data_IF_702930666447
#
_entry.id   IF_702930666447
#
_cell.length_a   1.000
_cell.length_b   1.000
_cell.length_c   1.000
_cell.angle_alpha   90.00
_cell.angle_beta   90.00
_cell.angle_gamma   90.00
#
_symmetry.space_group_name_H-M   'P 1'
#
loop_
_entity.id
_entity.type
_entity.pdbx_description
1 polymer ?
#
# COMPACT_ATOMS: atom_id res chain seq x y z
N UNK A 1 11.12 -8.53 -24.98
CA UNK A 1 9.82 -8.53 -24.68
C UNK A 1 10.30 -7.69 -23.25
N UNK A 2 8.68 -6.33 -22.95
CA UNK A 2 8.73 -5.93 -21.43
C UNK A 2 8.11 -7.08 -20.65
N UNK A 3 9.28 -7.56 -19.28
CA UNK A 3 8.47 -8.62 -18.33
C UNK A 3 7.40 -7.79 -17.81
N UNK A 4 6.38 -8.45 -17.83
CA UNK A 4 5.34 -7.73 -16.72
C UNK A 4 4.24 -8.94 -16.10
N UNK A 5 4.55 -8.56 -14.39
CA UNK A 5 4.19 -9.81 -13.73
C UNK A 5 3.16 -9.78 -13.80
N UNK A 6 2.25 -11.24 -13.11
CA UNK A 6 0.66 -11.17 -12.69
C UNK A 6 1.08 -11.45 -10.95
N UNK A 7 -0.32 -10.79 -10.81
CA UNK A 7 -0.70 -11.26 -9.52
C UNK A 7 -1.40 -12.86 -9.09
N UNK A 8 -0.93 -13.20 -7.82
CA UNK A 8 -1.50 -14.80 -7.89
C UNK A 8 -1.90 -14.53 -6.28
N UNK A 9 -3.01 -14.53 -6.23
CA UNK A 9 -4.22 -14.60 -5.47
C UNK A 9 -3.93 -15.81 -4.97
N UNK A 10 -4.12 -15.88 -3.60
CA UNK A 10 -3.83 -17.08 -2.26
C UNK A 10 -4.87 -16.57 -1.07
N UNK A 11 -5.52 -17.56 -0.37
CA UNK A 11 -5.64 -17.00 0.97
C UNK A 11 -4.44 -17.06 1.61
N UNK A 12 -4.69 -16.09 2.72
CA UNK A 12 -3.74 -16.16 4.15
C UNK A 12 -4.15 -17.21 5.13
N UNK A 13 -2.78 -17.81 5.61
CA UNK A 13 -3.11 -19.13 6.14
C UNK A 13 -3.26 -18.29 7.79
N UNK A 14 -3.70 -19.10 8.84
CA UNK A 14 -4.10 -19.00 10.12
C UNK A 14 -3.13 -18.73 10.44
N UNK A 15 -1.62 -18.97 10.71
CA UNK A 15 -0.48 -18.48 10.89
C UNK A 15 0.06 -16.81 10.51
N UNK A 16 0.23 -16.42 9.25
CA UNK A 16 -0.01 -15.41 8.78
C UNK A 16 -1.21 -14.28 8.58
N UNK A 17 -2.07 -14.98 9.38
CA UNK A 17 -3.30 -13.83 9.30
C UNK A 17 -3.12 -13.55 11.49
N UNK A 18 -2.41 -14.61 11.54
CA UNK A 18 -1.91 -13.96 13.15
C UNK A 18 -1.10 -13.37 13.40
N UNK A 19 0.02 -13.40 12.54
CA UNK A 19 0.91 -12.80 12.56
C UNK A 19 0.48 -11.60 12.54
N UNK A 20 -0.23 -11.40 11.58
CA UNK A 20 -0.50 -9.48 11.07
C UNK A 20 -0.88 -8.85 12.52
N UNK A 21 -2.27 -10.22 13.02
CA UNK A 21 -2.99 -9.52 13.71
C UNK A 21 -2.48 -8.89 15.47
N UNK A 22 -1.26 -10.25 15.49
CA UNK A 22 -0.02 -9.82 16.46
C UNK A 22 0.69 -8.43 15.98
N UNK A 23 1.15 -8.20 15.10
CA UNK A 23 1.86 -7.22 14.64
C UNK A 23 0.80 -5.61 14.84
N UNK A 24 -0.53 -5.71 14.23
CA UNK A 24 -1.45 -4.40 14.36
C UNK A 24 -1.73 -4.42 16.10
N UNK A 25 -1.83 -5.22 17.05
CA UNK A 25 -2.24 -4.88 18.45
C UNK A 25 -1.37 -4.36 18.98
N UNK A 26 0.31 -4.53 18.24
CA UNK A 26 1.72 -3.81 19.00
C UNK A 26 2.01 -2.65 18.46
N UNK A 27 1.26 -2.07 17.33
CA UNK A 27 1.42 -1.13 16.59
C UNK A 27 1.01 0.22 17.92
N UNK A 28 1.92 0.90 17.76
CA UNK A 28 1.95 2.50 18.94
C UNK A 28 2.35 3.70 17.79
N UNK A 29 2.45 3.42 16.26
CA UNK A 29 2.21 4.64 15.52
C UNK A 29 0.86 5.32 15.56
N UNK A 30 0.19 5.97 16.04
CA UNK A 30 -0.77 6.75 15.71
C UNK A 30 -1.07 6.98 14.34
N UNK A 31 0.01 7.08 13.09
CA UNK A 31 -0.80 6.99 11.89
C UNK A 31 -1.95 6.25 11.25
N UNK A 32 -2.19 5.22 11.99
CA UNK A 32 -3.10 4.23 11.16
C UNK A 32 -4.03 4.03 12.18
N UNK A 33 -5.14 3.72 12.61
CA UNK A 33 -6.38 2.99 13.83
C UNK A 33 -5.73 1.32 13.74
N UNK A 34 -4.79 0.75 13.91
CA UNK A 34 -4.75 -0.55 13.40
C UNK A 34 -4.71 -1.46 14.81
N UNK A 35 -4.98 -1.00 15.27
CA UNK A 35 -5.01 -2.05 17.05
C UNK A 35 -6.95 -1.62 17.22
N UNK A 36 -7.64 -0.28 16.51
CA UNK A 36 -8.58 -0.59 16.80
C UNK A 36 -9.73 -0.93 15.58
N UNK A 37 -8.85 -1.15 14.28
CA UNK A 37 -9.36 -2.06 13.34
C UNK A 37 -9.18 -3.53 13.73
N UNK A 38 -8.04 -3.91 14.41
CA UNK A 38 -8.00 -5.24 14.52
C UNK A 38 -8.97 -5.90 15.96
N UNK A 39 -9.32 -4.97 16.84
CA UNK A 39 -10.42 -5.21 17.29
C UNK A 39 -11.73 -5.07 17.60
N UNK A 40 -11.95 -4.23 16.19
CA UNK A 40 -13.31 -4.18 15.75
C UNK A 40 -13.77 -5.88 14.88
N UNK A 41 -12.59 -5.86 13.97
CA UNK A 41 -12.92 -7.65 13.34
C UNK A 41 -12.63 -8.63 14.23
N UNK A 42 -12.26 -8.69 15.11
CA UNK A 42 -11.52 -9.85 16.39
C UNK A 42 -12.12 -9.16 17.63
N UNK A 43 -12.91 -8.62 18.15
CA UNK A 43 -13.34 -8.79 19.53
C UNK A 43 -13.09 -8.87 20.71
N UNK A 44 -13.19 -10.66 20.80
CA UNK A 44 -12.47 -11.95 20.99
C UNK A 44 -10.89 -11.11 21.64
N UNK A 45 -10.08 -10.70 20.77
CA UNK A 45 -8.83 -9.85 21.21
C UNK A 45 -8.67 -9.26 22.16
N UNK A 46 -10.05 -8.16 22.58
CA UNK A 46 -9.69 -7.34 23.93
C UNK A 46 -9.35 -7.90 25.32
N UNK A 47 -9.51 -9.16 25.31
CA UNK A 47 -9.26 -9.85 26.65
C UNK A 47 -8.64 -10.48 26.13
N UNK A 48 -7.24 -10.69 25.67
CA UNK A 48 -5.57 -11.12 25.32
C UNK A 48 -4.93 -10.95 26.92
N UNK A 49 -4.31 -12.05 27.36
CA UNK A 49 -3.37 -11.75 28.19
C UNK A 49 -2.19 -12.45 27.78
N UNK A 50 -0.78 -12.64 28.60
CA UNK A 50 0.45 -12.42 28.20
C UNK A 50 0.34 -14.30 27.33
N UNK A 51 -0.51 -15.35 27.97
CA UNK A 51 -0.37 -16.66 27.84
C UNK A 51 -0.92 -16.89 26.80
N UNK A 52 -2.16 -16.02 26.71
CA UNK A 52 -2.91 -16.65 25.35
C UNK A 52 -2.28 -16.36 23.86
N UNK A 53 -2.79 -17.36 22.82
CA UNK A 53 -2.15 -17.61 21.28
C UNK A 53 -2.93 -16.95 20.53
N UNK A 54 -2.76 -16.61 19.85
CA UNK A 54 -4.15 -15.19 18.92
C UNK A 54 -4.52 -16.17 17.75
N UNK A 55 -3.55 -17.33 17.61
CA UNK A 55 -4.21 -18.14 16.39
C UNK A 55 -4.75 -18.65 17.14
N UNK A 56 -4.83 -19.43 18.30
CA UNK A 56 -6.42 -20.34 18.82
C UNK A 56 -7.62 -19.84 18.79
N UNK A 57 -7.44 -18.35 19.23
CA UNK A 57 -8.77 -17.41 19.45
C UNK A 57 -9.45 -17.13 17.91
N UNK A 58 -8.62 -17.19 17.34
CA UNK A 58 -9.14 -16.73 15.89
C UNK A 58 -10.19 -17.65 14.80
N UNK A 59 -9.32 -18.61 15.43
CA UNK A 59 -9.43 -20.03 14.33
C UNK A 59 -11.00 -20.25 13.71
N UNK A 60 -11.96 -20.64 14.73
CA UNK A 60 -13.12 -20.63 14.10
C UNK A 60 -13.88 -19.45 13.33
N UNK A 61 -13.45 -18.14 13.68
CA UNK A 61 -13.89 -17.08 12.98
C UNK A 61 -13.02 -16.73 10.97
N UNK A 62 -11.36 -17.30 11.40
CA UNK A 62 -10.78 -17.36 10.24
C UNK A 62 -11.19 -18.61 9.05
N UNK A 63 -11.53 -20.02 10.00
CA UNK A 63 -12.12 -20.83 9.30
C UNK A 63 -13.30 -20.51 8.66
N UNK A 64 -14.52 -19.53 9.08
CA UNK A 64 -15.63 -19.15 8.33
C UNK A 64 -15.35 -18.50 7.19
N UNK A 65 -14.30 -17.57 7.90
CA UNK A 65 -14.19 -16.46 6.54
C UNK A 65 -13.58 -17.33 5.78
N UNK A 66 -12.78 -18.50 5.02
CA UNK A 66 -12.35 -19.15 4.39
C UNK A 66 -13.54 -19.92 3.75
N UNK A 67 -14.64 -20.71 3.90
CA UNK A 67 -15.59 -21.39 3.92
C UNK A 67 -16.73 -20.16 3.26
N UNK A 68 -16.65 -19.21 3.82
CA UNK A 68 -17.59 -18.50 2.93
C UNK A 68 -17.44 -17.90 1.86
N UNK A 69 -15.88 -17.44 1.88
CA UNK A 69 -15.18 -17.09 0.73
C UNK A 69 -14.15 -17.69 -0.03
N UNK A 70 -14.51 -19.10 -0.40
CA UNK A 70 -13.63 -20.17 -1.23
C UNK A 70 -13.59 -19.74 -2.44
N UNK A 71 -14.31 -19.09 -3.14
CA UNK A 71 -14.29 -18.41 -4.67
C UNK A 71 -13.58 -17.11 -4.63
N UNK A 72 -13.34 -16.42 -4.05
CA UNK A 72 -12.83 -15.13 -4.02
C UNK A 72 -11.32 -15.12 -4.73
N UNK A 73 -10.81 -16.28 -4.69
CA UNK A 73 -9.00 -16.59 -5.31
C UNK A 73 -9.38 -16.31 -7.15
N UNK A 74 -10.43 -17.13 -7.39
CA UNK A 74 -10.74 -16.97 -8.66
C UNK A 74 -11.57 -15.99 -9.28
N UNK A 75 -12.56 -15.23 -8.33
CA UNK A 75 -12.98 -13.62 -8.79
C UNK A 75 -11.81 -12.69 -8.59
N UNK A 76 -11.11 -12.73 -7.64
CA UNK A 76 -10.00 -11.28 -8.03
C UNK A 76 -9.39 -11.62 -9.26
N UNK A 77 -8.84 -13.20 -9.21
CA UNK A 77 -7.81 -13.30 -10.66
C UNK A 77 -8.69 -13.09 -11.71
N UNK A 78 -9.97 -13.08 -11.99
CA UNK A 78 -10.31 -12.82 -13.33
C UNK A 78 -10.66 -11.12 -13.27
N UNK A 79 -11.20 -10.53 -11.97
CA UNK A 79 -11.50 -9.50 -11.80
C UNK A 79 -10.31 -8.58 -12.33
N UNK A 80 -8.77 -8.67 -11.62
CA UNK A 80 -7.58 -8.18 -12.38
C UNK A 80 -7.18 -8.03 -13.47
N UNK A 81 -7.31 -9.65 -13.65
CA UNK A 81 -6.60 -9.77 -15.61
C UNK A 81 -7.32 -9.09 -16.42
N UNK A 82 -8.65 -8.28 -16.56
CA UNK A 82 -9.24 -7.38 -17.34
C UNK A 82 -8.22 -5.95 -17.21
N UNK A 83 -6.98 -5.84 -16.24
CA UNK A 83 -6.50 -4.71 -16.10
C UNK A 83 -4.52 -4.83 -16.33
N UNK A 84 -4.35 -5.74 -15.68
CA UNK A 84 -3.68 -6.21 -15.63
C UNK A 84 -2.50 -5.46 -16.50
N UNK A 85 -2.44 -6.20 -17.32
CA UNK A 85 -1.23 -6.02 -18.65
C UNK A 85 -1.48 -4.65 -18.89
N UNK A 86 -2.29 -3.94 -18.82
CA UNK A 86 -2.56 -2.39 -19.57
C UNK A 86 -2.08 -1.13 -18.66
N UNK A 87 -2.64 -1.68 -17.35
CA UNK A 87 -1.61 -0.98 -15.79
C UNK A 87 -0.23 -1.40 -15.30
N UNK A 88 0.08 -2.45 -15.61
CA UNK A 88 1.51 -2.91 -15.62
C UNK A 88 2.51 -2.17 -16.37
N UNK A 89 1.92 -1.99 -17.95
CA UNK A 89 2.41 -1.42 -19.22
C UNK A 89 2.68 0.04 -18.17
N UNK A 90 1.21 0.34 -18.00
CA UNK A 90 1.52 2.31 -18.05
C UNK A 90 2.16 2.74 -17.02
N UNK A 91 1.90 1.91 -15.73
CA UNK A 91 2.46 2.24 -14.24
C UNK A 91 4.01 2.30 -14.92
N UNK A 92 4.68 1.53 -15.38
CA UNK A 92 6.03 1.40 -15.72
C UNK A 92 6.13 2.40 -16.73
N UNK A 93 5.86 2.73 -17.65
CA UNK A 93 5.91 3.95 -18.54
C UNK A 93 6.01 5.40 -17.62
N UNK A 94 5.12 5.54 -16.85
CA UNK A 94 4.85 6.91 -16.07
C UNK A 94 6.80 6.66 -14.63
N UNK A 95 6.97 5.74 -14.43
CA UNK A 95 8.22 5.89 -13.58
C UNK A 95 8.76 5.67 -14.36
N UNK A 96 9.12 5.84 -15.83
CA UNK A 96 10.06 5.48 -17.03
C UNK A 96 11.41 4.14 -16.43
N UNK A 97 10.42 3.05 -16.30
CA UNK A 97 11.27 2.01 -15.18
C UNK A 97 10.86 1.22 -15.63
N UNK A 98 11.49 -0.40 -16.34
CA UNK A 98 11.23 -1.69 -16.65
C UNK A 98 11.14 -2.16 -15.48
N UNK A 99 9.48 -3.31 -15.24
CA UNK A 99 9.79 -4.00 -14.02
C UNK A 99 10.75 -4.88 -14.30
N UNK A 100 11.67 -5.10 -12.85
CA UNK A 100 12.53 -6.19 -12.77
C UNK A 100 12.35 -7.52 -13.20
N UNK A 101 13.40 -8.31 -13.80
CA UNK A 101 13.17 -9.32 -14.19
C UNK A 101 12.71 -10.47 -13.30
N UNK A 102 12.89 -10.31 -12.04
CA UNK A 102 12.62 -10.77 -10.87
C UNK A 102 11.03 -11.09 -10.32
N UNK A 103 10.12 -10.10 -10.82
CA UNK A 103 8.77 -9.47 -10.72
C UNK A 103 8.13 -10.84 -11.65
N UNK A 104 8.41 -11.92 -12.20
CA UNK A 104 7.45 -12.83 -12.21
C UNK A 104 6.18 -12.83 -12.21
N UNK A 105 6.11 -13.04 -11.01
CA UNK A 105 4.72 -13.15 -9.97
C UNK A 105 4.89 -12.12 -9.28
N UNK A 106 4.03 -11.81 -8.47
CA UNK A 106 3.07 -11.21 -7.00
C UNK A 106 2.63 -11.50 -6.58
N UNK A 107 2.67 -11.67 -5.09
CA UNK A 107 1.79 -12.85 -4.29
C UNK A 107 0.72 -11.80 -3.94
N UNK A 108 -0.68 -12.06 -3.61
CA UNK A 108 -1.29 -11.25 -3.18
C UNK A 108 -2.62 -12.52 -2.15
N UNK A 109 -2.31 -12.27 -0.73
CA UNK A 109 -2.53 -12.64 0.16
C UNK A 109 -4.37 -12.26 0.76
N UNK A 110 -4.60 -12.78 0.99
CA UNK A 110 -6.47 -12.99 1.12
C UNK A 110 -6.46 -13.33 2.27
N UNK A 111 -7.08 -12.55 2.87
CA UNK A 111 -7.32 -12.80 4.65
C UNK A 111 -8.62 -11.87 5.51
N UNK A 112 -8.85 -11.98 6.56
CA UNK A 112 -9.73 -11.05 7.49
C UNK A 112 -8.80 -10.20 8.63
N UNK A 113 -8.55 -9.04 7.75
CA UNK A 113 -7.05 -8.55 8.26
C UNK A 113 -7.55 -7.19 8.53
N UNK A 114 -7.20 -6.48 9.25
CA UNK A 114 -7.64 -4.74 9.04
C UNK A 114 -6.76 -3.70 8.52
N UNK A 115 -5.53 -4.38 7.42
CA UNK A 115 -4.60 -4.15 7.12
C UNK A 115 -4.53 -4.29 5.51
N UNK A 116 -4.00 -3.33 4.58
CA UNK A 116 -3.18 -4.27 3.81
C UNK A 116 -1.65 -3.86 3.49
N UNK A 117 -0.66 -5.04 4.47
CA UNK A 117 0.53 -4.37 4.26
C UNK A 117 1.27 -4.82 3.44
N UNK A 118 2.44 -4.84 2.87
CA UNK A 118 3.03 -4.25 1.76
C UNK A 118 4.77 -5.35 2.09
N UNK A 119 5.23 -6.08 1.41
CA UNK A 119 5.99 -6.73 1.51
C UNK A 119 7.00 -6.38 0.55
N UNK A 120 8.16 -5.27 0.39
CA UNK A 120 8.31 -5.19 -1.17
C UNK A 120 9.78 -6.28 -1.03
N UNK A 121 9.94 -6.66 0.05
CA UNK A 121 11.54 -7.60 -0.35
C UNK A 121 10.92 -9.01 -0.72
N UNK A 122 9.67 -9.81 -0.41
CA UNK A 122 9.60 -10.99 -0.97
C UNK A 122 8.22 -10.26 -2.24
N UNK A 123 8.28 -9.21 -2.69
CA UNK A 123 7.12 -9.13 -3.82
C UNK A 123 5.76 -9.19 -3.25
N UNK A 124 5.58 -9.16 -2.49
CA UNK A 124 3.92 -9.57 -2.12
C UNK A 124 3.03 -8.30 -0.98
N UNK A 125 1.68 -8.42 -1.51
CA UNK A 125 1.23 -7.54 -0.05
C UNK A 125 -0.31 -8.24 0.29
N UNK A 126 -0.78 -8.12 1.02
CA UNK A 126 -2.39 -8.75 1.85
C UNK A 126 -3.60 -7.51 1.77
N UNK A 127 -4.55 -8.50 1.32
CA UNK A 127 -5.48 -7.57 1.27
C UNK A 127 -6.76 -7.92 2.00
N UNK A 128 -7.83 -7.17 2.64
CA UNK A 128 -8.96 -8.05 3.41
C UNK A 128 -10.08 -8.20 2.04
N UNK A 129 -11.00 -8.81 2.38
CA UNK A 129 -12.11 -9.10 1.26
C UNK A 129 -12.67 -7.31 0.94
N UNK A 130 -12.65 -7.34 -0.22
CA UNK A 130 -12.91 -6.33 -1.14
C UNK A 130 -13.93 -6.59 -1.99
N UNK A 131 -15.03 -5.34 -2.89
CA UNK A 131 -15.57 -5.71 -3.67
C UNK A 131 -14.80 -5.05 -4.89
N UNK A 132 -15.27 -5.75 -6.39
CA UNK A 132 -14.63 -5.04 -7.49
C UNK A 132 -13.80 -3.80 -7.35
N UNK A 133 -14.44 -2.73 -7.11
CA UNK A 133 -14.02 -1.59 -7.42
C UNK A 133 -12.73 -1.26 -6.16
N UNK A 134 -12.81 -1.57 -4.99
CA UNK A 134 -12.30 -1.70 -3.84
C UNK A 134 -10.65 -2.61 -4.32
N UNK A 135 -10.96 -3.83 -5.42
CA UNK A 135 -9.85 -4.62 -5.22
C UNK A 135 -9.15 -3.97 -6.19
N UNK A 136 -9.38 -3.34 -7.44
CA UNK A 136 -9.13 -2.39 -8.58
C UNK A 136 -8.16 -1.64 -8.08
N UNK A 137 -8.93 -0.80 -7.06
CA UNK A 137 -8.06 0.36 -6.62
C UNK A 137 -6.78 -0.57 -5.71
N UNK A 138 -7.25 -0.68 -4.94
CA UNK A 138 -5.87 -1.64 -3.95
C UNK A 138 -5.15 -1.87 -4.71
N UNK A 139 -5.40 -2.75 -5.69
CA UNK A 139 -4.10 -3.23 -6.28
C UNK A 139 -3.83 -2.59 -7.35
N UNK A 140 -3.86 -1.39 -7.99
CA UNK A 140 -3.08 -0.29 -8.58
C UNK A 140 -2.50 0.68 -7.64
N UNK A 141 -3.30 0.68 -6.37
CA UNK A 141 -2.15 1.33 -5.45
C UNK A 141 -0.78 0.57 -4.73
N UNK A 142 -1.00 -0.81 -4.23
CA UNK A 142 -0.29 -1.35 -3.92
C UNK A 142 1.11 -1.67 -5.01
N UNK A 143 0.75 -1.45 -6.21
CA UNK A 143 1.60 -2.07 -7.26
C UNK A 143 2.60 -0.53 -7.98
N UNK A 144 1.52 0.47 -7.65
CA UNK A 144 2.10 1.81 -7.66
C UNK A 144 3.72 1.89 -6.55
N UNK A 145 3.48 1.22 -5.81
CA UNK A 145 4.52 1.18 -4.51
C UNK A 145 5.51 0.73 -4.90
N UNK A 146 5.14 -0.29 -5.88
CA UNK A 146 6.92 -1.61 -5.90
C UNK A 146 7.82 -0.69 -7.05
N UNK A 147 6.48 0.21 -7.98
CA UNK A 147 7.50 0.93 -9.06
C UNK A 147 8.07 1.70 -8.66
N UNK A 148 7.36 2.73 -7.53
CA UNK A 148 8.07 4.30 -7.16
C UNK A 148 8.97 3.52 -5.98
N UNK A 149 9.36 2.32 -5.68
CA UNK A 149 10.32 1.90 -4.46
C UNK A 149 11.51 1.84 -5.59
N UNK A 150 11.14 0.97 -7.04
CA UNK A 150 12.51 0.44 -7.49
C UNK A 150 13.04 1.63 -8.15
N UNK A 151 12.31 3.06 -8.39
CA UNK A 151 12.30 4.00 -9.21
C UNK A 151 13.52 5.15 -8.24
N UNK A 152 13.04 4.98 -6.81
CA UNK A 152 13.91 5.48 -5.64
C UNK A 152 14.70 4.67 -5.35
N UNK A 153 15.57 3.71 -5.32
CA UNK A 153 16.59 3.04 -5.49
C UNK A 153 17.61 3.49 -6.69
N UNK A 154 16.98 3.46 -7.64
CA UNK A 154 17.68 3.80 -9.23
C UNK A 154 18.02 4.91 -8.68
N UNK A 155 17.92 6.33 -8.55
CA UNK A 155 17.93 7.58 -8.18
C UNK A 155 19.16 7.59 -7.30
N UNK A 156 18.56 6.92 -5.86
CA UNK A 156 19.33 7.03 -4.89
C UNK A 156 20.00 5.27 -3.96
N UNK A 157 20.84 4.93 -4.78
CA UNK A 157 21.64 3.48 -4.96
C UNK A 157 21.86 2.79 -3.51
N UNK A 158 22.09 4.12 -2.74
CA UNK A 158 22.63 3.20 -1.66
C UNK A 158 21.49 3.14 -0.43
N UNK A 159 19.62 3.30 -0.87
CA UNK A 159 19.06 3.03 0.03
C UNK A 159 18.76 1.40 0.07
N UNK A 160 18.39 1.38 1.41
CA UNK A 160 17.81 -0.05 1.82
C UNK A 160 16.54 -0.11 2.09
N UNK A 161 16.02 -1.52 1.71
CA UNK A 161 14.61 -1.62 1.92
C UNK A 161 14.04 -1.18 3.09
N UNK A 162 14.55 -1.16 4.55
CA UNK A 162 14.44 -0.62 5.70
C UNK A 162 14.24 0.98 5.57
N UNK A 163 14.53 1.89 4.57
CA UNK A 163 14.09 2.87 4.17
C UNK A 163 13.03 3.27 3.60
N UNK A 164 11.85 1.64 3.36
CA UNK A 164 10.85 2.38 2.39
C UNK A 164 9.82 1.79 3.40
N UNK A 165 10.30 1.14 4.91
CA UNK A 165 9.26 0.88 5.95
C UNK A 165 8.56 2.14 6.33
N UNK A 166 7.30 1.91 7.01
CA UNK A 166 6.96 2.90 7.84
C UNK A 166 7.35 2.73 9.26
N UNK A 167 7.59 4.75 9.97
CA UNK A 167 6.64 5.52 9.32
C UNK A 167 8.16 6.58 8.83
N UNK A 168 8.78 5.90 7.90
CA UNK A 168 10.06 6.60 7.44
C UNK A 168 9.32 7.60 6.54
N UNK A 169 10.38 8.95 6.03
CA UNK A 169 9.80 9.91 5.68
C UNK A 169 9.74 9.85 4.25
N UNK A 170 10.20 8.60 3.75
CA UNK A 170 10.37 8.05 2.01
C UNK A 170 8.65 7.23 2.28
N UNK A 171 8.30 6.24 3.22
CA UNK A 171 7.21 5.74 3.31
C UNK A 171 5.91 6.63 2.99
N UNK A 172 6.15 7.86 3.92
CA UNK A 172 5.11 9.16 3.77
C UNK A 172 4.92 9.24 2.43
N UNK A 173 6.39 9.60 1.90
CA UNK A 173 6.57 10.15 0.75
C UNK A 173 5.36 9.30 -0.70
N UNK A 174 5.57 8.20 -0.50
CA UNK A 174 5.04 6.81 -1.01
C UNK A 174 3.72 6.64 -1.34
N UNK A 175 2.74 7.10 -0.04
CA UNK A 175 1.63 7.24 0.41
C UNK A 175 0.74 8.52 0.08
N UNK A 176 1.65 9.79 -0.28
CA UNK A 176 1.56 11.06 -0.75
C UNK A 176 1.30 10.86 -2.12
N UNK A 177 1.93 10.13 -2.91
CA UNK A 177 2.27 10.45 -4.18
C UNK A 177 1.15 9.27 -5.36
N UNK A 178 0.33 8.31 -4.35
CA UNK A 178 -0.84 7.51 -4.92
C UNK A 178 -1.61 8.78 -5.37
N UNK A 179 -2.12 10.19 -5.10
CA UNK A 179 -2.66 11.07 -5.56
C UNK A 179 -2.19 11.53 -6.95
N UNK A 180 -1.73 11.96 -7.03
CA UNK A 180 -0.80 12.64 -8.47
C UNK A 180 -0.68 11.62 -9.54
N UNK A 181 -0.14 9.98 -9.05
CA UNK A 181 -0.08 9.46 -9.92
C UNK A 181 -0.83 8.88 -10.38
N UNK A 182 -1.76 7.88 -9.51
CA UNK A 182 -3.05 7.33 -10.21
C UNK A 182 -3.91 8.27 -10.57
N UNK A 183 -3.87 9.45 -10.57
CA UNK A 183 -5.10 10.28 -11.27
C UNK A 183 -4.34 11.07 -12.39
N UNK A 184 -3.13 10.50 -13.10
CA UNK A 184 -2.35 10.82 -14.12
C UNK A 184 -3.88 10.35 -15.11
N UNK A 185 -3.71 11.28 -16.36
CA UNK A 185 -4.29 10.96 -17.29
C UNK A 185 -4.27 9.92 -18.48
N UNK A 186 -3.02 9.20 -18.30
CA UNK A 186 -3.06 7.98 -18.88
C UNK A 186 -3.25 6.64 -18.14
N UNK A 187 -3.55 6.62 -16.36
CA UNK A 187 -3.88 5.60 -15.71
C UNK A 187 -5.31 5.64 -15.70
N UNK A 188 -5.70 7.04 -15.68
CA UNK A 188 -7.49 7.43 -15.79
C UNK A 188 -7.79 6.61 -17.02
N UNK A 189 -7.67 6.55 -18.02
CA UNK A 189 -7.87 5.56 -19.32
C UNK A 189 -8.09 4.91 -18.97
N UNK A 190 -7.51 3.55 -18.49
CA UNK A 190 -7.85 2.13 -17.78
C UNK A 190 -8.46 1.91 -16.92
N UNK A 191 -8.62 2.77 -16.11
CA UNK A 191 -9.47 2.64 -14.92
C UNK A 191 -9.97 4.37 -14.51
N UNK A 192 -10.98 4.81 -14.55
CA UNK A 192 -11.54 5.73 -14.26
C UNK A 192 -12.27 6.09 -13.13
N UNK A 193 -11.59 6.26 -11.95
CA UNK A 193 -11.25 6.06 -10.94
C UNK A 193 -10.69 7.67 -10.17
N UNK A 194 -11.11 8.43 -8.74
CA UNK A 194 -10.56 8.95 -7.92
C UNK A 194 -9.80 8.19 -7.03
N UNK A 195 -8.68 8.44 -7.69
CA UNK A 195 -7.51 7.32 -6.28
C UNK A 195 -7.14 8.80 -5.12
N UNK A 196 -7.05 8.11 -4.29
CA UNK A 196 -7.07 8.67 -3.18
C UNK A 196 -5.89 8.30 -2.18
N UNK A 197 -4.83 9.59 -1.71
CA UNK A 197 -3.73 9.23 -0.69
C UNK A 197 -4.59 9.04 0.88
N UNK A 198 -4.02 8.83 2.12
CA UNK A 198 -5.06 8.86 3.45
C UNK A 198 -5.17 10.33 3.64
N UNK A 199 -6.62 10.36 4.57
CA UNK A 199 -7.21 11.12 4.49
C UNK A 199 -6.57 12.68 5.44
N UNK A 200 -5.45 11.96 5.63
CA UNK A 200 -4.50 12.90 7.01
C UNK A 200 -3.79 13.98 6.05
N UNK A 201 -3.53 13.29 4.80
CA UNK A 201 -2.70 14.45 4.11
C UNK A 201 -3.14 15.82 3.28
N UNK A 202 -4.62 15.57 3.15
CA UNK A 202 -5.58 16.47 2.36
C UNK A 202 -5.61 17.66 3.89
N UNK A 203 -5.27 17.75 4.92
CA UNK A 203 -5.82 18.79 5.57
C UNK A 203 -3.93 19.11 6.50
N UNK A 204 -2.73 18.79 5.47
CA UNK A 204 -1.52 19.26 6.10
C UNK A 204 -1.27 20.51 5.25
N UNK A 205 -0.90 21.55 6.10
CA UNK A 205 -0.40 22.95 5.49
C UNK A 205 1.22 22.83 5.84
N UNK A 206 2.18 22.77 4.98
CA UNK A 206 3.70 23.21 5.55
C UNK A 206 3.57 24.82 5.02
N UNK A 207 4.08 25.52 5.48
CA UNK A 207 4.30 27.45 5.21
C UNK A 207 3.47 27.88 4.26
N UNK A 208 2.04 27.24 4.99
CA UNK A 208 0.69 27.89 4.17
C UNK A 208 0.54 27.65 3.05
N UNK A 209 0.87 26.47 2.56
CA UNK A 209 0.51 25.76 1.27
C UNK A 209 0.19 24.48 1.55
N UNK A 210 -0.85 24.01 1.07
CA UNK A 210 -1.35 22.36 1.21
C UNK A 210 -0.48 21.55 0.66
N UNK A 211 -0.07 20.25 1.35
CA UNK A 211 0.64 19.62 1.10
C UNK A 211 0.71 19.11 -0.22
N UNK A 212 -0.29 18.68 -0.74
CA UNK A 212 -0.99 17.46 -1.73
C UNK A 212 -1.23 18.24 -3.11
N UNK A 213 -1.38 19.89 -2.85
CA UNK A 213 -0.73 21.19 -4.15
C UNK A 213 0.44 21.25 -4.51
N UNK A 214 1.24 20.82 -3.44
CA UNK A 214 2.61 21.00 -3.92
C UNK A 214 3.07 19.70 -4.20
N UNK A 215 2.74 18.95 -3.66
CA UNK A 215 3.34 17.56 -4.35
C UNK A 215 2.85 17.22 -5.74
N UNK A 216 1.56 17.46 -6.07
CA UNK A 216 0.58 17.19 -7.16
C UNK A 216 1.22 18.47 -8.62
N UNK A 217 1.28 19.57 -7.94
CA UNK A 217 2.33 21.05 -8.54
C UNK A 217 4.13 20.22 -9.55
N UNK A 218 4.49 19.50 -8.49
CA UNK A 218 5.88 19.01 -8.72
C UNK A 218 5.63 18.14 -9.53
N UNK A 219 4.96 17.02 -9.35
CA UNK A 219 4.18 15.76 -10.46
C UNK A 219 4.20 16.21 -11.73
N UNK A 220 3.09 17.24 -11.72
CA UNK A 220 2.85 17.52 -12.74
C UNK A 220 3.99 18.57 -13.88
N UNK A 221 4.84 19.18 -13.17
CA UNK A 221 5.59 20.25 -14.04
C UNK A 221 6.93 20.01 -14.04
N UNK A 222 7.17 17.85 -13.54
CA UNK A 222 8.36 17.93 -13.82
C UNK A 222 8.98 16.28 -14.42
N UNK A 223 10.00 15.90 -14.94
CA UNK A 223 9.95 14.21 -15.14
C UNK A 223 10.31 13.99 -13.80
N UNK A 224 9.80 12.51 -13.97
CA UNK A 224 9.69 11.61 -12.40
C UNK A 224 10.74 11.40 -11.59
N UNK A 225 11.96 11.76 -12.05
CA UNK A 225 13.03 11.40 -11.21
C UNK A 225 13.16 12.85 -10.74
N UNK A 226 13.25 14.32 -11.32
CA UNK A 226 13.25 15.36 -10.37
C UNK A 226 11.47 15.60 -9.36
N UNK A 227 10.86 15.05 -9.81
CA UNK A 227 9.81 15.24 -8.59
C UNK A 227 9.60 14.22 -7.70
N UNK A 228 10.60 13.30 -7.73
CA UNK A 228 10.52 11.86 -6.57
C UNK A 228 11.83 12.61 -5.51
N UNK A 229 12.72 14.21 -6.22
CA UNK A 229 13.98 14.30 -5.68
C UNK A 229 13.06 15.31 -4.66
N UNK A 230 13.04 16.47 -5.89
CA UNK A 230 12.09 17.97 -5.14
C UNK A 230 11.29 17.49 -4.26
N UNK A 231 9.89 16.54 -3.88
CA UNK A 231 9.31 16.27 -3.06
C UNK A 231 9.79 15.46 -1.87
N UNK A 232 10.80 14.30 -2.24
CA UNK A 232 11.48 14.10 -0.85
C UNK A 232 12.47 15.18 0.18
N UNK A 233 13.17 16.12 -0.75
CA UNK A 233 13.93 17.00 -0.19
C UNK A 233 12.75 18.13 0.35
N UNK A 234 11.44 18.45 -0.22
CA UNK A 234 10.90 19.45 0.13
C UNK A 234 10.16 18.59 1.37
N UNK A 235 9.70 17.17 1.68
CA UNK A 235 9.42 16.65 3.03
C UNK A 235 10.59 16.95 4.26
N UNK A 236 11.67 16.41 3.66
CA UNK A 236 13.27 16.58 4.37
C UNK A 236 13.25 17.67 5.15
N UNK A 237 13.19 18.86 4.52
CA UNK A 237 13.71 20.19 5.15
C UNK A 237 12.29 20.87 5.80
N UNK A 238 11.34 20.19 5.64
CA UNK A 238 10.22 20.58 6.71
C UNK A 238 9.83 19.34 7.41
N UNK A 239 10.44 18.31 7.77
CA UNK A 239 10.30 16.93 8.75
C UNK A 239 9.58 17.16 10.21
N UNK A 240 10.26 17.73 10.33
CA UNK A 240 9.97 17.81 12.25
C UNK A 240 7.70 18.80 11.80
N UNK A 241 7.91 19.48 11.30
CA UNK A 241 6.93 19.91 10.90
C UNK A 241 5.69 19.29 10.32
N UNK A 242 6.00 18.38 9.21
CA UNK A 242 5.11 17.54 8.41
C UNK A 242 4.82 16.16 9.76
N UNK A 243 5.82 15.90 10.26
CA UNK A 243 5.12 14.99 10.86
C UNK A 243 4.91 15.27 12.46
N UNK A 244 4.55 16.38 12.87
CA UNK A 244 3.86 16.69 13.76
C UNK A 244 2.25 17.60 13.43
N UNK A 245 2.05 17.10 12.50
CA UNK A 245 1.18 17.87 11.99
C UNK A 245 -0.09 16.29 11.46
N UNK A 246 1.16 15.31 11.12
CA UNK A 246 0.35 14.04 10.63
C UNK A 246 -0.01 13.45 12.17
N UNK A 247 0.75 13.30 13.52
CA UNK A 247 0.25 12.89 14.47
C UNK A 247 -0.70 14.01 15.26
N UNK A 248 -0.78 15.19 15.09
CA UNK A 248 -2.14 15.89 15.52
C UNK A 248 -3.05 15.62 15.34
N UNK A 249 -3.57 14.97 15.55
CA UNK A 249 -5.39 14.48 15.02
C UNK A 249 -6.07 14.73 16.26
#
# INVERSE_FOLDING_TARGET
MNNIPKLKFKYLTLEETSDILSWTLKDTTNVLPLKEGTLFLYPELNRLTKEDNIKDIIKDRYNNFIKENNNLREEYTTIWNEYNDKYMLEISNYFNIKWPKEYKEISVGIGLIPVCPRYIKEKAFDIHKKNKEDLIDTCMHELCHFLFFEKCKEIYPNWKYEDFDSPSLLWYLSEIVIDPILNSTNIQKIYKHKFKCYDIFYNVEIDNINLLDKITSIYKNNSIEIAIKESYNYLKEHEEEFISKCNNK
#
